data_IF_901850141869
#
_entry.id   IF_901850141869
#
_cell.length_a   1.000
_cell.length_b   1.000
_cell.length_c   1.000
_cell.angle_alpha   90.00
_cell.angle_beta   90.00
_cell.angle_gamma   90.00
#
_symmetry.space_group_name_H-M   'P 1'
#
loop_
_entity.id
_entity.type
_entity.pdbx_description
1 polymer ?
#
# COMPACT_ATOMS: atom_id res chain seq x y z
N UNK A 1 3.17 -8.52 -8.30
CA UNK A 1 3.10 -8.10 -7.12
C UNK A 1 1.38 -9.07 -6.88
N UNK A 2 0.34 -8.64 -7.91
CA UNK A 2 -0.77 -9.18 -7.23
C UNK A 2 -0.57 -10.52 -7.79
N UNK A 3 -0.16 -11.25 -8.48
CA UNK A 3 -0.19 -12.88 -9.13
C UNK A 3 1.02 -13.44 -8.40
N UNK A 4 1.60 -12.86 -7.49
CA UNK A 4 2.73 -13.06 -6.40
C UNK A 4 3.95 -13.71 -7.57
N UNK A 5 4.11 -13.19 -8.75
CA UNK A 5 4.99 -13.37 -9.52
C UNK A 5 6.48 -12.99 -9.29
N UNK A 6 6.15 -11.24 -8.78
CA UNK A 6 7.28 -10.67 -7.90
C UNK A 6 7.14 -10.07 -6.24
N UNK A 7 7.79 -10.05 -5.45
CA UNK A 7 7.39 -9.85 -4.17
C UNK A 7 8.23 -8.31 -3.96
N UNK A 8 7.85 -7.42 -3.10
CA UNK A 8 7.97 -6.48 -2.38
C UNK A 8 8.75 -6.45 -1.30
N UNK A 9 9.87 -5.90 -1.75
CA UNK A 9 10.94 -5.94 0.14
C UNK A 9 10.27 -4.74 1.08
N UNK A 10 10.24 -5.44 2.18
CA UNK A 10 9.41 -5.12 3.43
C UNK A 10 11.03 -4.26 4.18
N UNK A 11 11.23 -2.93 4.03
CA UNK A 11 12.58 -2.47 4.84
C UNK A 11 12.88 -1.80 6.33
N UNK A 12 11.35 -1.23 6.51
CA UNK A 12 10.64 -0.97 7.72
C UNK A 12 10.33 -1.83 8.98
N UNK A 13 8.92 -2.46 8.16
CA UNK A 13 8.19 -3.35 9.01
C UNK A 13 8.80 -4.88 8.58
N UNK A 14 9.87 -5.06 9.31
CA UNK A 14 10.26 -6.55 8.39
C UNK A 14 10.42 -7.86 10.28
N UNK A 15 10.18 -7.27 10.99
CA UNK A 15 9.99 -8.67 11.99
C UNK A 15 9.10 -9.80 11.25
N UNK A 16 9.64 -11.04 11.63
CA UNK A 16 8.59 -12.36 11.68
C UNK A 16 8.24 -12.49 10.17
N UNK A 17 8.85 -11.54 9.28
CA UNK A 17 8.96 -11.87 7.73
C UNK A 17 9.93 -12.61 7.16
N UNK A 18 9.43 -13.72 6.62
CA UNK A 18 9.76 -15.28 6.11
C UNK A 18 10.72 -14.39 4.50
N UNK A 19 11.99 -15.15 4.37
CA UNK A 19 12.66 -14.51 2.96
C UNK A 19 12.08 -15.24 1.58
N UNK A 20 12.50 -14.40 0.26
CA UNK A 20 11.93 -14.15 -0.61
C UNK A 20 12.92 -14.57 -1.70
N UNK A 21 12.71 -15.53 -2.84
CA UNK A 21 13.43 -15.45 -3.80
C UNK A 21 13.91 -14.43 -4.66
N UNK A 22 13.25 -13.41 -4.48
CA UNK A 22 13.40 -12.23 -5.62
C UNK A 22 14.90 -11.56 -4.94
N UNK A 23 15.75 -11.11 -5.92
CA UNK A 23 17.07 -10.80 -5.54
C UNK A 23 17.10 -9.46 -4.95
N UNK A 24 18.07 -9.45 -4.15
CA UNK A 24 18.23 -8.41 -2.98
C UNK A 24 17.19 -8.63 -2.14
N UNK A 25 16.39 -9.21 -1.88
CA UNK A 25 15.44 -9.27 -0.92
C UNK A 25 15.67 -10.68 0.70
N UNK A 26 16.11 -9.69 2.02
CA UNK A 26 15.48 -10.45 3.06
C UNK A 26 14.41 -10.76 3.34
N UNK A 27 13.69 -9.80 3.28
CA UNK A 27 12.51 -9.73 4.20
C UNK A 27 11.35 -9.31 2.85
N UNK A 28 10.37 -10.12 2.31
CA UNK A 28 9.26 -10.19 1.14
C UNK A 28 7.84 -10.82 1.52
N UNK A 29 7.21 -9.71 0.73
CA UNK A 29 5.80 -10.22 1.15
C UNK A 29 4.85 -9.63 -0.19
N UNK A 30 3.72 -10.41 -0.93
CA UNK A 30 3.09 -9.97 -1.73
C UNK A 30 1.35 -9.33 -1.41
N UNK A 31 1.39 -8.00 -1.09
CA UNK A 31 0.63 -7.27 -0.64
C UNK A 31 -0.69 -7.31 -1.36
N UNK A 32 -1.24 -7.91 -1.94
CA UNK A 32 -2.57 -8.06 -3.18
C UNK A 32 -3.27 -7.19 -2.48
N UNK A 33 -3.82 -6.97 -1.92
CA UNK A 33 -4.58 -6.27 -1.45
C UNK A 33 -5.02 -4.88 -1.74
N UNK A 34 -3.25 -4.13 -0.83
CA UNK A 34 -2.97 -2.88 -1.08
C UNK A 34 -2.63 -2.13 -2.73
N UNK A 35 -1.88 -3.51 -2.93
CA UNK A 35 -1.54 -3.50 -4.49
C UNK A 35 -2.61 -3.19 -6.13
N UNK A 36 -3.91 -3.69 -4.98
CA UNK A 36 -5.07 -3.67 -6.02
C UNK A 36 -5.58 -2.00 -5.79
N UNK A 37 -5.56 -1.56 -4.37
CA UNK A 37 -5.67 0.10 -3.87
C UNK A 37 -4.94 0.81 -4.63
N UNK A 38 -3.41 0.43 -4.71
CA UNK A 38 -3.20 1.63 -5.50
C UNK A 38 -2.79 1.74 -6.86
N UNK A 39 -3.54 0.44 -7.73
CA UNK A 39 -3.98 0.44 -9.34
C UNK A 39 -4.98 1.43 -9.57
N UNK A 40 -6.24 1.58 -8.53
CA UNK A 40 -7.23 2.27 -8.58
C UNK A 40 -6.91 4.19 -8.81
N UNK A 41 -5.95 4.68 -7.55
CA UNK A 41 -5.41 5.77 -7.23
C UNK A 41 -4.54 5.85 -8.61
N UNK A 42 -3.59 5.11 -9.48
CA UNK A 42 -2.94 5.12 -10.48
C UNK A 42 -3.90 5.48 -11.69
N UNK A 43 -5.00 4.48 -11.63
CA UNK A 43 -5.54 4.87 -12.73
C UNK A 43 -6.48 6.49 -12.90
N UNK A 44 -6.90 6.28 -11.22
CA UNK A 44 -7.25 8.00 -11.11
C UNK A 44 -6.11 9.13 -11.41
N UNK A 45 -5.00 8.84 -11.27
CA UNK A 45 -4.13 10.21 -11.37
C UNK A 45 -3.69 10.15 -12.64
N UNK A 46 -3.76 8.79 -13.97
CA UNK A 46 -3.86 9.28 -15.03
C UNK A 46 -4.92 9.42 -15.59
N UNK A 47 -6.18 9.52 -15.41
CA UNK A 47 -7.27 10.04 -15.98
C UNK A 47 -7.17 11.10 -15.50
N UNK A 48 -6.89 11.96 -14.36
CA UNK A 48 -6.69 13.23 -14.10
C UNK A 48 -5.81 14.04 -14.87
N UNK A 49 -4.65 13.66 -15.19
CA UNK A 49 -3.47 14.15 -15.81
C UNK A 49 -3.72 13.92 -17.42
N UNK A 50 -4.62 13.40 -18.15
CA UNK A 50 -5.16 13.47 -19.25
C UNK A 50 -6.10 14.38 -19.84
N UNK A 51 -7.12 14.39 -18.32
CA UNK A 51 -7.95 15.42 -18.50
C UNK A 51 -7.27 16.95 -18.62
N UNK A 52 -5.89 16.85 -18.09
CA UNK A 52 -5.24 18.50 -17.71
C UNK A 52 -4.85 18.77 -19.26
N UNK A 53 -4.68 17.49 -20.33
CA UNK A 53 -3.84 17.86 -21.22
C UNK A 53 -2.45 17.20 -20.74
N UNK A 54 -1.95 16.89 -19.86
CA UNK A 54 -0.18 16.83 -19.71
C UNK A 54 -0.15 15.35 -20.90
N UNK A 55 0.95 15.18 -21.16
CA UNK A 55 1.68 14.29 -21.62
C UNK A 55 1.71 12.94 -20.96
N UNK A 56 1.26 11.49 -21.25
CA UNK A 56 1.50 10.33 -20.41
C UNK A 56 2.48 10.03 -20.27
N UNK A 57 2.94 9.92 -21.47
CA UNK A 57 4.64 9.29 -21.47
C UNK A 57 5.54 9.96 -20.69
N UNK A 58 5.35 11.32 -20.32
CA UNK A 58 6.23 12.13 -19.87
C UNK A 58 5.66 12.58 -18.22
N UNK A 59 4.68 11.57 -18.55
CA UNK A 59 4.38 11.42 -16.53
C UNK A 59 5.06 10.76 -15.60
N UNK A 60 5.80 11.50 -14.56
CA UNK A 60 6.70 11.08 -13.61
C UNK A 60 5.70 11.24 -12.45
N UNK A 61 5.63 10.07 -11.38
CA UNK A 61 5.39 10.53 -9.89
C UNK A 61 6.94 10.66 -9.30
N UNK A 62 6.59 12.23 -8.87
CA UNK A 62 7.38 12.52 -8.42
C UNK A 62 7.27 12.30 -6.70
N UNK A 63 6.30 12.20 -5.78
CA UNK A 63 6.24 11.84 -4.46
C UNK A 63 4.79 10.82 -4.71
N UNK A 64 5.54 9.93 -3.41
CA UNK A 64 4.25 9.12 -3.05
C UNK A 64 4.35 8.74 -1.56
N UNK A 65 2.89 9.64 -0.69
CA UNK A 65 2.97 9.40 0.90
C UNK A 65 1.96 8.81 1.79
N UNK A 66 2.16 8.10 2.81
CA UNK A 66 1.14 7.28 3.23
C UNK A 66 1.36 7.78 4.49
N UNK A 67 -0.11 8.17 4.78
CA UNK A 67 -0.74 8.81 6.14
C UNK A 67 -1.09 7.80 6.89
N UNK A 68 -1.20 7.22 8.60
CA UNK A 68 -2.03 6.67 9.24
C UNK A 68 -3.08 7.22 9.18
N UNK A 69 -4.43 7.07 9.01
CA UNK A 69 -6.16 7.78 8.90
C UNK A 69 -6.44 7.08 10.60
N UNK A 70 -7.85 6.98 10.67
CA UNK A 70 -8.60 7.24 11.88
C UNK A 70 -8.46 5.32 11.99
N UNK A 71 -8.41 5.25 13.43
CA UNK A 71 -8.71 3.72 14.15
C UNK A 71 -9.87 3.35 14.37
N UNK A 72 -10.43 2.57 13.90
CA UNK A 72 -11.81 2.13 14.22
C UNK A 72 -11.81 0.97 15.12
N UNK A 73 -11.89 1.59 16.49
CA UNK A 73 -12.21 0.64 17.66
C UNK A 73 -13.35 -0.75 17.69
N UNK A 74 -12.55 -1.67 17.80
CA UNK A 74 -13.25 -2.96 18.03
C UNK A 74 -12.96 -3.68 19.07
N UNK A 75 -13.99 -4.61 19.30
CA UNK A 75 -13.10 -5.54 20.77
C UNK A 75 -13.72 -7.29 20.26
N UNK A 76 -13.08 -8.08 20.67
CA UNK A 76 -13.04 -9.26 20.39
C UNK A 76 -13.05 -9.93 22.42
N UNK A 77 -14.30 -10.87 22.29
CA UNK A 77 -14.21 -11.61 23.07
C UNK A 77 -12.82 -12.84 23.49
N UNK A 78 -12.37 -13.21 24.60
CA UNK A 78 -11.71 -14.23 25.21
C UNK A 78 -11.73 -14.43 26.09
N UNK A 79 -11.16 -15.77 26.61
CA UNK A 79 -11.63 -16.68 27.20
C UNK A 79 -11.37 -15.60 28.73
N UNK A 80 -12.41 -16.83 29.44
CA UNK A 80 -12.77 -16.27 30.89
C UNK A 80 -13.23 -14.30 31.10
N UNK A 81 -13.87 -14.55 30.14
CA UNK A 81 -14.97 -13.45 30.04
C UNK A 81 -14.68 -12.23 29.85
N UNK A 82 -12.91 -12.15 29.06
CA UNK A 82 -11.98 -11.01 28.90
C UNK A 82 -12.57 -10.35 27.41
N UNK A 83 -12.05 -9.37 27.29
CA UNK A 83 -12.55 -8.64 25.84
C UNK A 83 -11.13 -7.65 26.00
N UNK A 84 -10.90 -7.60 24.17
CA UNK A 84 -9.13 -6.70 23.82
C UNK A 84 -9.68 -6.62 22.76
N UNK A 85 -8.64 -5.20 22.91
CA UNK A 85 -9.06 -4.10 21.37
C UNK A 85 -8.95 -5.27 20.12
N UNK A 86 -9.90 -5.34 19.12
CA UNK A 86 -9.14 -5.31 18.40
C UNK A 86 -9.16 -4.65 16.83
N UNK A 87 -8.53 -3.51 16.97
CA UNK A 87 -8.73 -2.00 16.58
C UNK A 87 -8.26 -2.25 15.01
N UNK A 88 -9.42 -1.58 13.81
CA UNK A 88 -8.59 -1.07 12.07
C UNK A 88 -8.40 -0.13 12.03
N UNK A 89 -6.63 -0.04 11.54
CA UNK A 89 -6.17 1.41 11.24
C UNK A 89 -6.65 1.80 9.38
N UNK A 90 -7.22 2.45 9.16
CA UNK A 90 -7.43 3.54 8.41
C UNK A 90 -6.35 4.29 8.00
N UNK A 91 -5.58 4.22 6.57
CA UNK A 91 -5.00 5.23 6.05
C UNK A 91 -5.55 6.02 4.86
N UNK A 92 -4.59 6.87 4.48
CA UNK A 92 -5.09 7.53 3.41
C UNK A 92 -3.04 7.53 2.61
N UNK A 93 -3.45 8.05 1.09
CA UNK A 93 -2.58 7.42 0.23
C UNK A 93 -2.53 8.82 -0.44
N UNK A 94 -1.55 9.51 -0.77
CA UNK A 94 -1.11 10.32 -1.91
C UNK A 94 -0.26 9.99 -2.77
N UNK A 95 -0.20 10.90 -3.90
CA UNK A 95 0.56 10.66 -5.33
C UNK A 95 0.65 11.73 -5.87
N UNK A 96 1.56 12.20 -6.16
CA UNK A 96 1.56 13.53 -6.99
C UNK A 96 2.47 13.11 -8.46
N UNK A 97 1.99 13.48 -9.53
CA UNK A 97 3.12 13.16 -10.74
C UNK A 97 3.02 14.74 -10.94
N UNK A 98 4.41 14.86 -11.72
CA UNK A 98 4.40 16.21 -13.05
C UNK A 98 5.01 15.28 -13.83
N UNK A 99 4.99 15.93 -15.08
CA UNK A 99 5.30 16.10 -16.56
C UNK A 99 6.77 16.65 -16.32
N UNK A 100 7.71 15.79 -16.78
CA UNK A 100 9.40 16.01 -17.25
C UNK A 100 9.29 16.71 -18.57
#
# INVERSE_FOLDING_TARGET
VINKDRAVAFRRFKNQVGHKADPGMMAGRYPQKTAKEFIKVLDNLESNAEYKGMDLDRLKIVNATVHKGVIVKRFIPRAMGRATPKNNVLTHVELVAKEI
#
